data_IF_015883481102
#
_entry.id   IF_015883481102
#
_cell.length_a   1.000
_cell.length_b   1.000
_cell.length_c   1.000
_cell.angle_alpha   90.00
_cell.angle_beta   90.00
_cell.angle_gamma   90.00
#
_symmetry.space_group_name_H-M   'P 1'
#
loop_
_entity.id
_entity.type
_entity.pdbx_description
1 polymer ?
#
# COMPACT_ATOMS: atom_id res chain seq x y z
N UNK A 1 -2.43 7.87 20.67
CA UNK A 1 -1.76 7.59 19.15
C UNK A 1 -1.43 5.78 19.36
N UNK A 2 -0.34 5.80 19.58
CA UNK A 2 0.54 4.87 19.36
C UNK A 2 -0.28 3.54 19.75
N UNK A 3 -0.63 3.11 21.38
CA UNK A 3 -1.52 2.48 21.33
C UNK A 3 -2.25 1.28 20.69
N UNK A 4 -3.37 2.46 19.81
CA UNK A 4 -4.36 2.09 19.35
C UNK A 4 -3.70 1.75 17.64
N UNK A 5 -2.56 2.24 17.30
CA UNK A 5 -2.26 2.29 15.90
C UNK A 5 -1.34 0.28 15.89
N UNK A 6 -0.78 0.33 17.32
CA UNK A 6 -0.05 -1.11 17.59
C UNK A 6 -1.44 -2.48 17.26
N UNK A 7 -2.66 -1.79 18.46
CA UNK A 7 -3.80 -3.14 17.91
C UNK A 7 -3.88 -3.28 16.63
N UNK A 8 -4.16 -1.82 15.53
CA UNK A 8 -4.63 -2.03 14.27
C UNK A 8 -3.56 -3.08 13.63
N UNK A 9 -2.06 -2.64 13.69
CA UNK A 9 -1.22 -3.49 12.97
C UNK A 9 -1.46 -4.94 13.13
N UNK A 10 -1.92 -5.24 15.14
CA UNK A 10 -2.16 -7.00 15.08
C UNK A 10 -3.00 -7.44 14.60
N UNK A 11 -4.28 -6.64 14.09
CA UNK A 11 -5.17 -6.88 13.59
C UNK A 11 -4.92 -7.45 11.61
N UNK A 12 -3.41 -7.36 11.20
CA UNK A 12 -2.80 -7.41 10.48
C UNK A 12 -2.07 -8.89 10.16
N UNK A 13 -1.68 -9.17 11.86
CA UNK A 13 -0.26 -10.16 11.53
C UNK A 13 -0.62 -11.73 11.21
N UNK A 14 -1.83 -11.76 10.55
CA UNK A 14 -2.42 -12.73 10.13
C UNK A 14 -2.60 -13.04 8.37
N UNK A 15 -2.30 -11.38 7.98
CA UNK A 15 -2.68 -11.62 6.53
C UNK A 15 -0.88 -11.44 5.76
N UNK A 16 -1.19 -12.39 4.73
CA UNK A 16 0.52 -12.71 4.59
C UNK A 16 0.28 -12.10 2.73
N UNK A 17 1.99 -11.78 2.27
CA UNK A 17 1.73 -10.68 0.89
C UNK A 17 1.59 -11.44 -0.14
N UNK A 18 0.45 -11.56 -0.87
CA UNK A 18 -0.25 -12.20 -2.13
C UNK A 18 -1.63 -11.58 -2.48
N UNK A 19 -2.17 -12.52 -3.32
CA UNK A 19 -3.41 -11.79 -4.11
C UNK A 19 -4.54 -13.48 -4.10
N UNK A 20 -5.50 -12.44 -4.45
CA UNK A 20 -6.67 -13.90 -4.75
C UNK A 20 -7.28 -13.58 -5.96
N UNK A 21 -7.80 -14.51 -6.54
CA UNK A 21 -8.54 -14.19 -7.86
C UNK A 21 -10.44 -14.08 -7.76
N UNK A 22 -10.97 -13.68 -8.44
CA UNK A 22 -12.49 -13.78 -8.64
C UNK A 22 -12.90 -15.14 -8.39
N UNK A 23 -11.95 -16.74 -8.42
CA UNK A 23 -12.11 -17.73 -8.23
C UNK A 23 -11.80 -17.72 -7.28
N UNK A 24 -11.31 -16.94 -6.60
CA UNK A 24 -10.42 -17.95 -5.01
C UNK A 24 -9.29 -18.49 -5.23
N UNK A 25 -8.48 -18.53 -6.08
CA UNK A 25 -7.62 -18.76 -5.75
C UNK A 25 -6.34 -18.30 -5.60
N UNK A 26 -5.29 -18.53 -4.73
CA UNK A 26 -4.56 -17.57 -3.91
C UNK A 26 -3.19 -17.20 -4.54
N UNK A 27 -1.97 -16.45 -4.71
CA UNK A 27 -0.88 -16.50 -5.46
C UNK A 27 -0.26 -15.75 -4.40
N UNK A 28 0.61 -16.31 -3.52
CA UNK A 28 1.96 -16.00 -2.73
C UNK A 28 2.54 -15.05 -4.35
N UNK A 29 3.38 -13.93 -3.27
CA UNK A 29 4.31 -13.36 -3.83
C UNK A 29 5.34 -14.16 -4.50
N UNK A 30 5.57 -15.62 -4.25
CA UNK A 30 6.86 -16.37 -4.19
C UNK A 30 7.06 -17.03 -5.89
N UNK A 31 5.69 -17.12 -6.15
CA UNK A 31 5.39 -17.97 -7.59
C UNK A 31 6.08 -17.08 -8.60
N UNK A 32 6.81 -18.03 -9.14
CA UNK A 32 7.21 -17.32 -10.94
C UNK A 32 6.84 -16.70 -11.46
N UNK A 33 5.49 -17.01 -11.71
CA UNK A 33 4.77 -16.04 -12.91
C UNK A 33 3.69 -14.87 -12.34
N UNK A 34 3.80 -14.56 -10.72
CA UNK A 34 3.27 -13.74 -10.04
C UNK A 34 3.03 -12.48 -10.81
N UNK A 35 3.90 -11.63 -11.09
CA UNK A 35 3.63 -10.28 -11.85
C UNK A 35 2.91 -10.68 -12.99
N UNK A 36 2.92 -11.54 -14.03
CA UNK A 36 2.03 -11.82 -15.13
C UNK A 36 0.52 -12.17 -14.37
N UNK A 37 0.48 -12.96 -13.72
CA UNK A 37 -0.65 -13.58 -12.90
C UNK A 37 -1.34 -12.01 -12.26
N UNK A 38 -0.66 -11.19 -11.62
CA UNK A 38 -1.25 -10.11 -11.06
C UNK A 38 -1.95 -8.56 -12.13
N UNK A 39 -1.11 -8.86 -12.98
CA UNK A 39 -1.57 -8.14 -13.98
C UNK A 39 -3.33 -8.29 -14.82
N UNK A 40 -3.15 -9.19 -14.27
CA UNK A 40 -4.75 -9.83 -15.40
C UNK A 40 -5.18 -10.40 -14.32
N UNK A 41 -5.34 -10.95 -13.52
CA UNK A 41 -6.06 -11.44 -12.29
C UNK A 41 -6.57 -10.80 -10.97
N UNK A 42 -5.67 -9.90 -10.59
CA UNK A 42 -5.80 -8.99 -9.23
C UNK A 42 -7.09 -8.40 -9.44
N UNK A 43 -7.80 -8.29 -8.44
CA UNK A 43 -9.10 -7.36 -8.34
C UNK A 43 -8.69 -6.90 -6.46
N UNK A 44 -8.78 -5.47 -6.48
CA UNK A 44 -8.83 -4.67 -4.54
C UNK A 44 -10.01 -5.34 -4.18
N UNK A 45 -9.46 -6.15 -2.66
CA UNK A 45 -10.74 -7.08 -1.98
C UNK A 45 -11.14 -5.79 -0.99
N UNK A 46 -12.45 -6.14 -0.27
CA UNK A 46 -12.87 -4.95 0.46
C UNK A 46 -12.13 -6.14 1.59
N UNK A 47 -11.99 -5.17 3.24
CA UNK A 47 -11.58 -5.38 3.84
C UNK A 47 -12.37 -6.77 4.74
N UNK A 48 -13.34 -7.34 4.28
CA UNK A 48 -14.24 -8.40 4.82
C UNK A 48 -13.61 -9.46 3.87
N UNK A 49 -13.29 -9.46 2.69
CA UNK A 49 -12.60 -10.35 1.91
C UNK A 49 -11.16 -10.46 2.06
N UNK A 50 -10.35 -9.12 2.50
CA UNK A 50 -9.19 -9.59 2.45
C UNK A 50 -8.85 -10.05 4.50
N UNK A 51 -9.81 -9.96 5.33
CA UNK A 51 -9.89 -10.67 6.26
C UNK A 51 -10.03 -12.11 6.54
N UNK A 52 -11.37 -12.63 5.51
CA UNK A 52 -11.24 -14.04 4.89
C UNK A 52 -10.15 -14.72 4.85
N UNK A 53 -10.10 -14.36 2.82
CA UNK A 53 -8.86 -14.94 2.50
C UNK A 53 -7.35 -14.89 3.11
N UNK A 54 -7.26 -13.73 3.66
CA UNK A 54 -5.65 -13.79 4.48
C UNK A 54 -4.41 -13.56 3.57
N UNK A 55 -4.53 -13.01 2.14
CA UNK A 55 -3.82 -12.80 1.08
C UNK A 55 -4.22 -11.66 0.42
N UNK A 56 -3.32 -10.52 1.03
CA UNK A 56 -3.39 -9.40 0.18
C UNK A 56 -1.61 -8.39 0.11
N UNK A 57 -1.89 -7.63 -1.01
CA UNK A 57 -1.17 -6.92 -1.25
C UNK A 57 -0.95 -5.33 -0.57
N UNK A 58 0.00 -4.81 -0.86
CA UNK A 58 -0.17 -3.27 -0.50
C UNK A 58 -1.50 -2.62 -0.05
N UNK A 59 -1.95 -2.82 -1.70
CA UNK A 59 -2.93 -2.18 -1.90
C UNK A 59 -4.39 -2.80 -1.27
N UNK A 60 -4.60 -3.89 -0.96
CA UNK A 60 -5.26 -4.55 -0.24
C UNK A 60 -5.17 -4.02 1.52
N UNK A 61 -3.96 -4.17 2.12
CA UNK A 61 -3.26 -3.96 3.17
C UNK A 61 -3.76 -2.38 3.53
N UNK A 62 -4.10 -1.67 3.07
CA UNK A 62 -3.62 -0.31 3.18
C UNK A 62 -5.18 0.18 3.46
N UNK A 63 -6.25 0.03 2.22
CA UNK A 63 -7.48 -0.37 2.41
C UNK A 63 -8.08 -1.18 3.82
N UNK A 64 -7.89 -2.29 4.61
CA UNK A 64 -7.93 -2.52 5.67
C UNK A 64 -7.40 -1.85 6.83
N UNK A 65 -6.07 -1.22 6.32
CA UNK A 65 -5.54 -0.40 8.16
C UNK A 65 -6.72 0.93 7.83
N UNK A 66 -7.16 1.51 6.79
CA UNK A 66 -8.37 2.39 7.08
C UNK A 66 -9.40 2.27 7.35
N UNK A 67 -9.85 0.99 7.42
CA UNK A 67 -11.14 0.51 7.67
C UNK A 67 -10.70 -0.08 9.05
N UNK A 68 -10.01 -0.37 10.11
CA UNK A 68 -9.86 -0.52 11.20
C UNK A 68 -9.67 1.20 11.83
N UNK A 69 -8.73 2.09 11.47
CA UNK A 69 -8.38 3.81 11.43
C UNK A 69 -10.45 4.37 11.45
N UNK A 70 -11.10 4.25 10.76
CA UNK A 70 -12.38 4.61 10.71
C UNK A 70 -13.16 4.22 11.91
N UNK A 71 -13.37 3.03 11.95
CA UNK A 71 -14.06 2.13 12.90
C UNK A 71 -13.45 2.84 14.37
N UNK A 72 -12.37 3.21 14.70
CA UNK A 72 -11.79 4.09 15.63
C UNK A 72 -11.94 5.47 15.95
N UNK A 73 -12.37 6.32 14.65
CA UNK A 73 -12.83 7.31 14.27
C UNK A 73 -11.05 8.06 14.15
N UNK A 74 -10.33 7.49 13.92
CA UNK A 74 -8.71 8.01 13.86
C UNK A 74 -8.82 8.50 12.17
N UNK A 75 -8.65 9.82 11.94
CA UNK A 75 -8.68 10.42 10.55
C UNK A 75 -7.34 10.26 9.79
N UNK A 76 -6.84 9.22 8.84
CA UNK A 76 -5.78 9.53 7.82
C UNK A 76 -5.93 9.70 6.46
N UNK A 77 -4.88 9.51 6.04
CA UNK A 77 -5.10 9.93 4.28
C UNK A 77 -3.72 8.34 3.77
N UNK A 78 -4.31 8.26 2.66
CA UNK A 78 -3.69 7.52 1.76
C UNK A 78 -2.69 7.88 0.92
N UNK A 79 -1.62 7.13 0.49
CA UNK A 79 -0.58 7.82 -0.79
C UNK A 79 -0.46 6.62 -1.01
N UNK A 80 -0.11 6.73 -2.80
CA UNK A 80 0.69 5.73 -3.82
C UNK A 80 1.59 6.35 -4.54
N UNK A 81 2.56 5.87 -4.14
CA UNK A 81 3.81 6.03 -4.85
C UNK A 81 4.03 4.78 -6.02
N UNK A 82 4.54 5.26 -7.17
CA UNK A 82 5.20 4.73 -8.45
C UNK A 82 6.17 5.32 -9.26
N UNK A 83 7.04 4.24 -9.49
CA UNK A 83 7.87 4.53 -10.54
C UNK A 83 7.65 3.69 -12.00
N UNK A 84 7.53 5.42 -12.93
CA UNK A 84 7.20 4.83 -14.29
C UNK A 84 8.12 4.62 -15.02
N UNK A 85 8.48 3.39 -15.47
CA UNK A 85 9.41 2.84 -16.39
C UNK A 85 8.92 2.30 -17.81
N UNK A 86 9.89 2.43 -18.51
CA UNK A 86 9.38 1.69 -19.55
C UNK A 86 8.78 0.07 -19.97
N UNK A 87 9.55 -0.38 -18.81
CA UNK A 87 8.70 -2.28 -18.50
C UNK A 87 8.11 -2.95 -17.59
N UNK A 88 8.15 -1.25 -16.55
CA UNK A 88 8.15 -1.85 -15.54
C UNK A 88 7.46 -0.48 -14.70
N UNK A 89 6.21 -1.21 -13.77
CA UNK A 89 5.68 0.36 -13.01
C UNK A 89 5.73 0.06 -11.41
N UNK A 90 6.62 -0.56 -10.70
CA UNK A 90 6.61 -0.50 -9.53
C UNK A 90 5.94 0.64 -8.27
N UNK A 91 5.05 -0.34 -7.67
CA UNK A 91 4.40 0.74 -6.43
C UNK A 91 4.14 0.34 -5.64
N UNK A 92 3.68 1.11 -4.84
CA UNK A 92 3.50 0.72 -3.48
C UNK A 92 2.94 1.76 -2.67
N UNK A 93 1.53 1.18 -1.65
CA UNK A 93 0.93 2.52 -1.19
C UNK A 93 0.91 2.24 0.51
N UNK A 94 0.82 2.97 1.07
CA UNK A 94 0.61 3.56 2.52
C UNK A 94 -0.05 4.68 3.18
N UNK A 95 -0.17 4.27 4.34
CA UNK A 95 -0.88 5.34 5.02
C UNK A 95 -0.56 6.09 5.91
N UNK A 96 -1.01 7.36 6.29
CA UNK A 96 -0.68 8.13 7.46
C UNK A 96 -1.46 8.70 8.25
N UNK A 97 -1.07 9.30 9.43
CA UNK A 97 -1.78 9.32 10.24
C UNK A 97 -1.46 10.62 11.19
N UNK A 98 -2.22 11.51 11.08
CA UNK A 98 -1.79 12.65 12.13
C UNK A 98 -2.21 13.55 13.00
N UNK A 99 -1.64 13.19 14.08
CA UNK A 99 -1.88 13.64 15.50
C UNK A 99 -0.91 14.63 15.90
N UNK A 100 -0.21 14.23 17.24
CA UNK A 100 1.06 15.43 17.56
C UNK A 100 2.01 15.16 16.83
N UNK A 101 2.17 14.36 16.09
CA UNK A 101 3.34 14.20 14.92
C UNK A 101 2.79 13.36 13.22
N UNK A 102 3.25 13.22 13.16
CA UNK A 102 3.30 12.18 11.87
C UNK A 102 3.20 10.70 11.85
N UNK A 103 2.65 10.14 11.64
CA UNK A 103 3.23 8.24 11.65
C UNK A 103 2.37 7.73 10.51
N UNK A 104 3.43 7.06 9.66
CA UNK A 104 3.48 6.07 9.24
C UNK A 104 3.22 5.05 9.22
N UNK A 105 1.94 4.23 9.04
CA UNK A 105 1.67 2.67 9.53
C UNK A 105 2.02 2.07 8.48
N UNK A 106 2.24 0.43 8.89
CA UNK A 106 3.22 0.15 7.53
C UNK A 106 3.60 -1.47 7.70
N UNK A 107 2.44 -2.25 6.94
CA UNK A 107 2.37 -3.84 7.63
C UNK A 107 2.91 -4.47 6.35
N UNK A 108 2.53 -4.47 5.24
CA UNK A 108 3.07 -5.20 3.83
C UNK A 108 4.42 -4.98 3.34
N UNK A 109 5.23 -4.07 3.65
CA UNK A 109 6.52 -3.80 3.41
C UNK A 109 7.08 -4.51 4.21
N UNK A 110 7.68 -6.04 4.43
CA UNK A 110 8.15 -6.47 5.65
C UNK A 110 9.57 -5.31 6.27
N UNK A 111 10.48 -5.78 5.51
CA UNK A 111 11.41 -4.58 6.28
C UNK A 111 11.38 -2.97 7.08
N UNK A 112 10.35 -2.55 6.29
CA UNK A 112 9.78 -1.64 7.24
C UNK A 112 8.31 -1.56 7.76
N UNK A 113 7.48 -3.31 8.44
CA UNK A 113 6.49 -3.27 9.53
C UNK A 113 7.18 -2.36 10.40
N UNK A 114 5.76 -1.64 10.88
CA UNK A 114 5.80 -1.10 11.88
C UNK A 114 5.13 0.54 11.93
N UNK A 115 5.32 1.53 12.62
CA UNK A 115 4.77 2.28 13.36
C UNK A 115 6.30 3.45 13.12
N UNK A 116 5.76 4.15 11.92
CA UNK A 116 7.41 5.20 12.18
C UNK A 116 6.73 6.10 12.51
N UNK A 117 7.78 7.37 12.84
CA UNK A 117 7.48 8.98 13.52
C UNK A 117 8.24 9.63 13.27
N UNK A 118 7.11 10.58 12.74
CA UNK A 118 7.96 12.04 12.05
C UNK A 118 7.85 13.29 12.58
N UNK A 119 8.05 14.08 12.13
CA UNK A 119 7.75 15.58 13.21
C UNK A 119 7.03 16.47 12.12
N UNK A 120 7.26 16.15 10.71
CA UNK A 120 6.16 16.72 9.45
C UNK A 120 5.78 15.57 8.61
N UNK A 121 5.13 16.10 7.66
CA UNK A 121 4.72 15.14 6.61
C UNK A 121 5.98 14.83 5.39
N UNK A 122 6.51 16.22 5.37
CA UNK A 122 7.53 16.55 4.34
C UNK A 122 8.64 15.32 4.51
N UNK A 123 8.91 15.10 5.83
CA UNK A 123 9.91 14.05 6.29
C UNK A 123 9.28 12.74 6.78
N UNK A 124 8.71 12.19 6.67
CA UNK A 124 7.71 11.22 6.63
C UNK A 124 7.73 10.88 4.95
N UNK A 125 7.02 11.75 3.83
CA UNK A 125 6.94 10.98 2.76
C UNK A 125 8.75 11.26 1.66
N UNK A 126 9.64 12.04 2.04
CA UNK A 126 10.97 12.28 2.17
C UNK A 126 11.65 10.18 2.51
N UNK A 127 11.01 9.80 3.69
CA UNK A 127 11.26 8.53 4.20
C UNK A 127 11.13 7.54 3.44
N UNK A 128 10.05 7.70 2.96
CA UNK A 128 8.92 6.71 2.09
C UNK A 128 9.88 6.78 0.98
N UNK A 129 10.08 7.80 0.30
CA UNK A 129 10.45 8.08 -1.29
C UNK A 129 11.90 7.34 -1.41
N UNK A 130 12.45 7.84 -0.33
CA UNK A 130 14.67 7.01 -0.17
C UNK A 130 14.21 5.66 0.11
N UNK A 131 13.27 4.99 0.91
CA UNK A 131 13.60 3.18 0.91
C UNK A 131 12.44 3.24 -0.57
N UNK A 132 11.88 3.51 -1.23
CA UNK A 132 11.55 2.69 -2.12
C UNK A 132 12.29 2.86 -3.42
N UNK A 133 13.04 4.20 -3.54
CA UNK A 133 13.99 4.49 -4.44
C UNK A 133 14.94 3.08 -4.47
N UNK A 134 15.42 2.66 -3.13
CA UNK A 134 16.81 1.88 -2.56
C UNK A 134 16.04 0.71 -3.15
N UNK A 135 14.53 0.23 -3.02
CA UNK A 135 13.54 -0.92 -3.41
C UNK A 135 14.07 -1.33 -5.18
N UNK A 136 13.69 -0.71 -5.99
CA UNK A 136 13.84 -0.36 -7.34
C UNK A 136 15.21 -0.31 -7.29
N UNK A 137 16.09 0.81 -7.11
CA UNK A 137 17.45 0.28 -7.31
C UNK A 137 17.89 -1.23 -6.96
N UNK A 138 17.69 -2.38 -6.32
CA UNK A 138 17.85 -3.52 -5.80
C UNK A 138 17.02 -3.99 -7.06
N UNK A 139 16.14 -3.68 -7.73
CA UNK A 139 15.00 -4.57 -8.59
C UNK A 139 16.31 -4.00 -10.51
N UNK A 140 17.37 -3.28 -10.41
CA UNK A 140 17.49 -3.21 -11.71
C UNK A 140 17.07 -2.19 -12.51
N UNK A 141 16.33 -1.34 -12.27
CA UNK A 141 14.99 -0.44 -12.69
C UNK A 141 16.04 0.85 -12.55
N UNK A 142 15.96 1.12 -13.89
CA UNK A 142 17.26 2.69 -14.44
C UNK A 142 16.00 3.63 -14.99
N UNK A 143 16.11 4.93 -14.88
CA UNK A 143 15.48 5.87 -15.79
C UNK A 143 14.00 6.26 -15.29
N UNK A 144 13.39 5.75 -14.28
CA UNK A 144 11.96 5.84 -14.00
C UNK A 144 12.09 7.62 -13.30
N UNK A 145 10.47 8.03 -13.98
CA UNK A 145 10.06 8.63 -13.27
C UNK A 145 9.23 8.59 -11.51
N UNK A 146 9.58 9.09 -10.62
CA UNK A 146 9.12 8.76 -9.39
C UNK A 146 7.71 9.77 -8.70
N UNK A 147 6.50 9.20 -8.68
CA UNK A 147 5.73 9.90 -8.13
C UNK A 147 5.18 9.44 -7.20
N UNK A 148 4.60 10.66 -6.21
CA UNK A 148 3.10 10.13 -5.22
C UNK A 148 2.38 10.99 -5.22
N UNK A 149 1.61 9.97 -4.73
CA UNK A 149 -0.31 10.39 -4.93
C UNK A 149 -1.13 10.66 -3.92
N UNK A 150 -1.44 11.46 -3.15
CA UNK A 150 -2.78 11.32 -1.84
C UNK A 150 -4.21 11.10 -2.84
N UNK A 151 -4.36 9.89 -2.28
CA UNK A 151 -5.96 9.22 -2.97
C UNK A 151 -7.13 8.72 -2.00
N UNK A 152 -7.80 9.07 -2.52
CA UNK A 152 -9.58 8.90 -2.00
C UNK A 152 -9.30 7.07 -1.75
N UNK A 153 -10.47 6.97 -0.60
CA UNK A 153 -11.05 5.74 -1.21
C UNK A 153 -12.01 5.28 -2.31
N UNK A 154 -10.58 4.10 -2.53
CA UNK A 154 -11.72 3.59 -3.80
C UNK A 154 -12.55 2.80 -3.51
N UNK A 155 -13.44 2.55 -4.45
CA UNK A 155 -14.07 1.21 -4.48
C UNK A 155 -13.27 -0.20 -4.56
N UNK A 156 -14.31 -1.01 -4.27
CA UNK A 156 -13.37 -2.11 -4.19
C UNK A 156 -13.85 -3.25 -4.92
N UNK A 157 -13.29 -4.09 -5.48
CA UNK A 157 -13.31 -4.97 -7.05
C UNK A 157 -12.76 -4.18 -8.29
N UNK A 158 -11.58 -3.03 -7.79
CA UNK A 158 -10.44 -2.44 -9.37
C UNK A 158 -9.73 -3.39 -9.76
N UNK A 159 -10.05 -3.83 -10.84
CA UNK A 159 -8.79 -4.35 -11.34
C UNK A 159 -7.11 -3.57 -11.13
N UNK A 160 -5.85 -4.07 -11.43
CA UNK A 160 -4.88 -3.29 -11.45
C UNK A 160 -4.45 -2.31 -12.18
N UNK A 161 -5.01 -2.27 -13.49
CA UNK A 161 -4.86 -0.95 -14.28
C UNK A 161 -6.07 0.13 -13.42
N UNK A 162 -7.56 -0.30 -13.04
CA UNK A 162 -8.35 0.62 -12.76
C UNK A 162 -7.75 1.07 -11.10
N UNK A 163 -7.09 0.06 -10.48
CA UNK A 163 -6.68 0.90 -9.32
C UNK A 163 -5.67 1.62 -9.61
N UNK A 164 -4.47 1.52 -9.98
CA UNK A 164 -3.26 2.83 -10.55
C UNK A 164 -4.09 3.70 -11.19
N UNK A 165 -5.40 3.81 -11.90
CA UNK A 165 -6.04 5.09 -12.74
C UNK A 165 -6.68 5.90 -11.58
N UNK A 166 -7.05 4.95 -10.95
CA UNK A 166 -8.01 5.73 -9.45
C UNK A 166 -6.93 6.44 -8.65
N UNK A 167 -6.10 6.06 -8.41
CA UNK A 167 -4.70 6.39 -7.59
C UNK A 167 -4.37 7.95 -8.19
N UNK A 168 -3.92 7.75 -9.62
CA UNK A 168 -3.37 8.78 -10.15
C UNK A 168 -3.84 10.04 -10.66
N UNK A 169 -5.64 9.93 -10.39
CA UNK A 169 -6.42 10.78 -9.91
C UNK A 169 -6.60 11.81 -8.60
N UNK A 170 -5.85 11.69 -8.24
CA UNK A 170 -5.52 12.19 -6.40
C UNK A 170 -4.48 13.39 -6.77
N UNK A 171 -4.19 13.67 -5.42
CA UNK A 171 -3.38 14.97 -6.04
C UNK A 171 -1.86 14.36 -5.50
N UNK A 172 -1.22 14.83 -6.86
CA UNK A 172 -0.02 14.83 -7.00
C UNK A 172 0.46 15.96 -5.76
N UNK A 173 1.41 15.41 -5.35
CA UNK A 173 2.62 15.86 -4.32
C UNK A 173 3.97 16.08 -4.92
N UNK A 174 4.27 17.22 -5.05
CA UNK A 174 5.75 17.80 -4.71
C UNK A 174 6.57 17.52 -3.94
N UNK A 175 7.61 16.46 -3.94
CA UNK A 175 8.79 16.50 -2.72
C UNK A 175 10.00 16.48 -3.65
#
# INVERSE_FOLDING_TARGET
MKNELKLILKQLDDIEYGFVDNNKNIYPDNLKDWNSNFSKLYHLQSPEELIKNKYGVCWDQVELERYYLTKKNIESKSYFIIAYDNKQEPTHTFIVIKDDKYYWLEHSWEPYRGIHEYNSLNELLNDVKIKFEESIKKQNIKDYKLTIYEYNKPRYNLNCIEFMEHCEKGLKINI
#
